data_IF_887707595520
#
_entry.id   IF_887707595520
#
_cell.length_a   1.000
_cell.length_b   1.000
_cell.length_c   1.000
_cell.angle_alpha   90.00
_cell.angle_beta   90.00
_cell.angle_gamma   90.00
#
_symmetry.space_group_name_H-M   'P 1'
#
loop_
_entity.id
_entity.type
_entity.pdbx_description
1 polymer ?
#
# COMPACT_ATOMS: atom_id res chain seq x y z
N UNK A 1 -9.30 13.42 -8.42
CA UNK A 1 -8.12 12.73 -8.34
C UNK A 1 -7.50 12.84 -7.46
N UNK A 2 -7.59 11.69 -6.52
CA UNK A 2 -6.75 11.61 -5.14
C UNK A 2 -5.11 10.82 -5.43
N UNK A 3 -4.42 12.05 -5.18
CA UNK A 3 -2.72 11.26 -5.14
C UNK A 3 -2.16 10.87 -4.27
N UNK A 4 -1.65 10.15 -3.44
CA UNK A 4 -1.00 9.37 -2.74
C UNK A 4 0.30 8.81 -2.98
N UNK A 5 1.92 9.68 -1.97
CA UNK A 5 2.67 9.47 -1.75
C UNK A 5 3.66 8.26 -0.81
N UNK A 6 4.50 7.38 -1.23
CA UNK A 6 4.95 6.66 -0.64
C UNK A 6 6.64 6.95 -0.25
N UNK A 7 6.78 6.94 1.05
CA UNK A 7 8.52 7.12 1.40
C UNK A 7 8.38 5.58 1.39
N UNK A 8 9.78 5.16 0.53
CA UNK A 8 10.01 3.77 0.32
C UNK A 8 11.63 4.10 1.54
N UNK A 9 11.94 3.05 2.14
CA UNK A 9 13.07 2.96 2.61
C UNK A 9 13.87 1.41 2.92
N UNK A 10 15.18 1.21 3.05
CA UNK A 10 15.46 -0.38 3.00
C UNK A 10 15.60 -0.71 4.25
N UNK A 11 14.89 -2.07 4.81
CA UNK A 11 14.94 -2.52 5.82
C UNK A 11 16.22 -3.18 6.46
N UNK A 12 16.28 -2.52 7.44
CA UNK A 12 17.74 -3.15 8.53
C UNK A 12 17.82 -4.58 8.05
N UNK A 13 16.80 -5.61 8.51
CA UNK A 13 16.95 -6.60 8.45
C UNK A 13 16.44 -7.81 6.52
N UNK A 14 16.66 -6.66 5.62
CA UNK A 14 16.47 -6.68 4.55
C UNK A 14 14.98 -6.96 3.98
N UNK A 15 15.25 -6.11 2.46
CA UNK A 15 13.78 -6.21 1.73
C UNK A 15 13.92 -4.27 1.99
N UNK A 16 12.11 -3.85 2.26
CA UNK A 16 12.15 -2.38 2.30
C UNK A 16 10.53 -2.11 2.57
N UNK A 17 10.81 -1.13 3.57
CA UNK A 17 9.09 -0.49 4.25
C UNK A 17 8.71 1.40 3.17
N UNK A 18 7.29 0.82 3.36
CA UNK A 18 6.70 1.99 2.23
C UNK A 18 5.67 2.50 3.77
N UNK A 19 6.22 3.77 3.35
CA UNK A 19 5.04 4.62 4.49
C UNK A 19 4.20 5.54 3.17
N UNK A 20 2.81 5.62 3.48
CA UNK A 20 1.97 6.40 2.75
C UNK A 20 2.42 8.02 3.47
N UNK A 21 2.68 9.33 2.92
CA UNK A 21 2.83 10.47 3.08
C UNK A 21 1.09 11.18 3.34
N UNK A 22 0.97 11.79 5.22
CA UNK A 22 -0.06 12.46 5.11
C UNK A 22 -1.45 11.48 5.64
N UNK A 23 -0.96 9.26 5.74
CA UNK A 23 -2.21 8.74 5.72
C UNK A 23 -1.28 7.55 6.42
N UNK A 24 -2.02 6.98 7.42
CA UNK A 24 -1.71 5.75 8.10
C UNK A 24 -1.94 4.42 7.48
N UNK A 25 -1.12 4.40 6.21
CA UNK A 25 -0.97 3.28 5.48
C UNK A 25 0.52 2.93 5.78
N UNK A 26 1.51 1.48 6.61
CA UNK A 26 2.19 1.21 5.92
C UNK A 26 2.44 -0.25 6.07
N UNK A 27 3.41 -0.49 4.93
CA UNK A 27 3.47 -1.99 4.18
C UNK A 27 4.82 -2.36 4.18
N UNK A 28 5.24 -3.46 4.14
CA UNK A 28 6.90 -3.58 4.07
C UNK A 28 6.81 -4.98 2.80
N UNK A 29 7.70 -5.80 2.30
CA UNK A 29 8.07 -6.61 1.38
C UNK A 29 9.47 -6.77 1.22
N UNK A 30 9.73 -8.09 1.11
CA UNK A 30 10.94 -8.66 0.56
C UNK A 30 11.61 -8.28 -0.82
N UNK A 31 10.57 -8.03 -1.82
CA UNK A 31 11.25 -7.64 -3.06
C UNK A 31 10.33 -6.07 -2.97
N UNK A 32 10.63 -5.35 -4.62
CA UNK A 32 10.18 -4.55 -4.68
C UNK A 32 8.61 -4.67 -5.44
N UNK A 33 8.92 -5.69 -5.48
CA UNK A 33 7.05 -6.00 -6.68
C UNK A 33 6.42 -6.36 -5.42
N UNK A 34 6.69 -7.43 -4.60
CA UNK A 34 5.72 -7.70 -3.26
C UNK A 34 5.20 -6.09 -2.69
N UNK A 35 6.78 -5.48 -2.47
CA UNK A 35 6.43 -4.07 -1.71
C UNK A 35 4.99 -3.12 -2.29
N UNK A 36 5.14 -3.19 -3.68
CA UNK A 36 4.02 -2.98 -4.65
C UNK A 36 2.79 -3.41 -4.82
N UNK A 37 2.70 -4.98 -4.59
CA UNK A 37 1.33 -5.51 -4.55
C UNK A 37 0.78 -5.42 -3.29
N UNK A 38 1.67 -5.25 -1.78
CA UNK A 38 1.04 -4.98 -0.33
C UNK A 38 0.56 -3.54 -0.48
N UNK A 39 1.08 -2.57 -1.40
CA UNK A 39 0.60 -0.93 -0.88
C UNK A 39 -0.51 -0.62 -1.81
N UNK A 40 -0.63 -1.83 -2.65
CA UNK A 40 -2.10 -1.67 -3.55
C UNK A 40 -2.94 -2.05 -2.35
N UNK A 41 -3.01 -3.70 -2.12
CA UNK A 41 -3.73 -3.83 -1.03
C UNK A 41 -3.92 -2.77 0.15
N UNK A 42 -3.00 -2.14 0.61
CA UNK A 42 -3.18 -1.73 2.16
C UNK A 42 -4.28 -0.27 1.61
N UNK A 43 -3.90 0.37 0.33
CA UNK A 43 -4.74 1.69 -0.49
C UNK A 43 -5.81 1.16 -0.43
N UNK A 44 -6.64 -0.30 -1.10
CA UNK A 44 -7.47 -0.69 -0.97
C UNK A 44 -8.30 -1.00 -0.12
N UNK A 45 -7.67 -1.65 1.13
CA UNK A 45 -8.36 -1.95 2.14
C UNK A 45 -8.17 -0.31 3.12
N UNK A 46 -7.77 0.69 3.27
CA UNK A 46 -7.97 1.63 3.93
C UNK A 46 -9.12 3.07 2.64
N UNK A 47 -9.26 2.87 1.12
CA UNK A 47 -9.85 3.81 0.62
C UNK A 47 -11.05 3.07 0.20
N UNK A 48 -11.33 1.65 -0.23
CA UNK A 48 -12.26 1.14 -0.71
C UNK A 48 -13.03 0.39 0.13
N UNK A 49 -12.72 0.25 1.16
CA UNK A 49 -13.46 -0.58 2.19
C UNK A 49 -15.03 -0.28 2.52
N UNK A 50 -15.59 0.31 1.46
CA UNK A 50 -17.22 0.56 2.35
C UNK A 50 -18.33 -0.20 0.67
N UNK A 51 -17.60 -0.24 -0.60
CA UNK A 51 -18.62 -0.40 -1.45
C UNK A 51 -18.77 -1.09 -2.63
N UNK A 52 -17.16 -1.98 -3.17
CA UNK A 52 -16.98 -2.84 -4.31
C UNK A 52 -17.34 -4.08 -4.29
N UNK A 53 -18.43 -5.07 -4.49
CA UNK A 53 -18.63 -5.62 -4.92
C UNK A 53 -19.85 -5.83 -5.46
N UNK A 54 -20.76 -4.87 -5.89
CA UNK A 54 -22.40 -4.86 -6.28
C UNK A 54 -22.21 -4.70 -7.95
N UNK A 55 -21.01 -4.29 -8.48
CA UNK A 55 -21.23 -3.85 -9.88
C UNK A 55 -20.06 -4.30 -10.85
N UNK A 56 -19.40 -6.06 -10.54
CA UNK A 56 -18.41 -6.90 -11.13
C UNK A 56 -18.91 -8.35 -11.46
N UNK A 57 -20.43 -8.44 -11.38
CA UNK A 57 -21.42 -9.49 -11.93
C UNK A 57 -22.18 -9.33 -12.61
#
# INVERSE_FOLDING_TARGET
MKEIIFLIEDDPEGGYNAQALGHSIFTEGGTTEELKANIMDAVWCHFGGSECWDEVL
#
